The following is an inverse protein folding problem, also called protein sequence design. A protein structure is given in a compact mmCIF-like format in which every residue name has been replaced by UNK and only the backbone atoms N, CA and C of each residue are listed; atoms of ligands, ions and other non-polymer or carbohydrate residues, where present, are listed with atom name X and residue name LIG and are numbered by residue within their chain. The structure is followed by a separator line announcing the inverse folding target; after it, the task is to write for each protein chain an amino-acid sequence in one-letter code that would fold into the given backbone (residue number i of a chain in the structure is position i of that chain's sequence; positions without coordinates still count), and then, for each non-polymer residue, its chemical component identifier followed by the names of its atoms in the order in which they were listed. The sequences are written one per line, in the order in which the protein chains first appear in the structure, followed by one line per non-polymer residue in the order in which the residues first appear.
data_IF_369420702937
#
_entry.id   IF_369420702937
#
_cell.length_a   1.000
_cell.length_b   1.000
_cell.length_c   1.000
_cell.angle_alpha   90.00
_cell.angle_beta   90.00
_cell.angle_gamma   90.00
#
_symmetry.space_group_name_H-M   'P 1'
#
loop_
_entity.id
_entity.type
_entity.pdbx_description
1 polymer ?
#
# COMPACT_ATOMS: atom_id res chain seq x y z
N UNK A 1 15.03 -11.09 -25.76
CA UNK A 1 14.19 -10.70 -24.35
C UNK A 1 14.36 -11.08 -23.39
N UNK A 2 14.74 -10.74 -22.26
CA UNK A 2 14.92 -11.29 -20.73
C UNK A 2 14.28 -12.40 -20.40
N UNK A 3 14.45 -13.53 -19.93
CA UNK A 3 13.35 -14.38 -19.14
C UNK A 3 12.91 -13.86 -17.90
N UNK A 4 11.48 -13.46 -17.79
CA UNK A 4 11.13 -12.97 -16.41
C UNK A 4 10.92 -13.37 -15.73
N UNK A 5 11.21 -13.64 -14.22
CA UNK A 5 11.29 -14.11 -13.11
C UNK A 5 10.90 -13.30 -11.89
N UNK A 6 9.64 -13.99 -10.94
CA UNK A 6 9.43 -13.53 -9.90
C UNK A 6 9.68 -14.43 -8.77
N UNK A 7 9.91 -13.45 -7.74
CA UNK A 7 10.35 -13.92 -6.19
C UNK A 7 9.62 -13.25 -5.55
N UNK A 8 8.98 -14.09 -4.97
CA UNK A 8 7.83 -13.85 -3.88
C UNK A 8 8.47 -14.12 -2.52
N UNK A 9 9.02 -13.55 -1.65
CA UNK A 9 9.93 -13.44 -0.18
C UNK A 9 8.32 -14.06 0.65
N UNK A 10 8.93 -15.03 1.57
CA UNK A 10 8.64 -15.44 2.85
C UNK A 10 7.15 -14.28 3.21
N UNK A 11 6.22 -14.55 3.60
CA UNK A 11 4.84 -13.67 3.70
C UNK A 11 4.17 -13.76 2.43
N UNK A 12 5.12 -13.35 1.18
CA UNK A 12 4.44 -13.02 -0.02
C UNK A 12 3.51 -13.69 -0.88
N UNK A 13 3.77 -15.05 -0.42
CA UNK A 13 3.61 -16.49 -1.47
C UNK A 13 2.10 -16.25 -2.15
N UNK A 14 1.19 -16.03 -1.14
CA UNK A 14 -0.69 -15.62 -1.83
C UNK A 14 -0.27 -14.58 -3.26
N UNK A 15 0.61 -14.03 -2.55
CA UNK A 15 0.35 -12.08 -3.53
C UNK A 15 1.32 -12.51 -4.83
N UNK A 16 2.31 -13.42 -5.08
CA UNK A 16 3.29 -13.73 -5.69
C UNK A 16 2.42 -15.08 -6.70
N UNK A 17 1.51 -15.80 -6.15
CA UNK A 17 1.04 -16.79 -6.49
C UNK A 17 -0.15 -16.08 -7.79
N UNK A 18 -1.07 -15.74 -7.28
CA UNK A 18 -1.90 -14.27 -8.13
C UNK A 18 -0.92 -13.56 -8.96
N UNK A 19 0.10 -13.28 -8.67
CA UNK A 19 0.67 -12.45 -9.66
C UNK A 19 1.52 -13.35 -10.63
N UNK A 20 1.89 -14.59 -10.60
CA UNK A 20 2.20 -15.85 -11.30
C UNK A 20 1.04 -16.40 -12.61
N UNK A 21 -0.10 -16.31 -11.65
CA UNK A 21 -1.42 -16.16 -12.45
C UNK A 21 -1.61 -15.63 -13.58
N UNK A 22 -1.32 -14.52 -13.09
CA UNK A 22 -1.71 -13.09 -14.02
C UNK A 22 -0.71 -13.13 -15.00
N UNK A 23 0.51 -13.60 -14.83
CA UNK A 23 1.74 -13.05 -15.72
C UNK A 23 1.12 -14.71 -17.22
N UNK A 24 1.59 -15.80 -16.36
CA UNK A 24 0.21 -16.73 -17.55
C UNK A 24 -0.89 -16.53 -18.43
N UNK A 25 -1.34 -15.59 -17.88
CA UNK A 25 -2.82 -15.45 -18.90
C UNK A 25 -2.44 -14.13 -19.41
N UNK A 26 -1.84 -13.24 -19.46
CA UNK A 26 -0.63 -12.09 -19.84
C UNK A 26 -0.56 -12.73 -20.81
N UNK A 27 0.44 -13.78 -21.01
CA UNK A 27 1.39 -14.41 -21.96
C UNK A 27 1.18 -15.07 -22.54
N UNK A 28 0.26 -16.01 -22.37
CA UNK A 28 -0.54 -17.15 -22.90
C UNK A 28 -0.31 -17.62 -24.63
N UNK A 29 -0.44 -16.19 -25.22
CA UNK A 29 -0.14 -16.90 -26.57
C UNK A 29 1.88 -16.60 -27.07
N UNK A 30 2.57 -16.41 -26.39
CA UNK A 30 3.72 -16.08 -26.07
C UNK A 30 4.09 -17.52 -25.97
N UNK A 31 3.67 -18.27 -24.79
CA UNK A 31 4.29 -19.58 -24.25
C UNK A 31 3.22 -21.28 -23.97
N UNK A 32 2.22 -20.85 -24.94
CA UNK A 32 0.23 -21.49 -23.95
C UNK A 32 0.12 -21.45 -23.01
N UNK A 33 0.83 -20.55 -22.22
CA UNK A 33 0.44 -20.36 -20.84
C UNK A 33 0.75 -21.32 -19.93
N UNK A 34 1.84 -22.14 -20.40
CA UNK A 34 2.51 -23.36 -19.41
C UNK A 34 3.75 -22.88 -18.53
N UNK A 35 4.37 -21.60 -18.86
CA UNK A 35 5.77 -21.25 -18.51
C UNK A 35 5.17 -20.50 -16.96
N UNK A 36 5.74 -21.29 -15.94
CA UNK A 36 6.24 -20.96 -14.09
C UNK A 36 7.24 -19.43 -14.50
N UNK A 37 6.77 -18.47 -13.76
CA UNK A 37 7.81 -16.87 -13.50
C UNK A 37 8.48 -17.44 -12.16
N UNK A 38 7.46 -18.25 -11.12
CA UNK A 38 8.40 -18.23 -9.91
C UNK A 38 9.71 -18.58 -10.20
N UNK A 39 10.34 -17.98 -9.01
CA UNK A 39 11.89 -18.53 -8.73
C UNK A 39 11.65 -18.96 -7.45
N UNK A 40 11.76 -20.11 -6.74
CA UNK A 40 12.15 -20.68 -5.73
C UNK A 40 13.36 -20.11 -4.86
N UNK A 41 13.11 -19.99 -3.46
CA UNK A 41 14.06 -19.37 -2.89
C UNK A 41 13.91 -19.86 -1.54
N UNK A 42 14.98 -20.36 -0.80
CA UNK A 42 15.27 -21.31 0.27
C UNK A 42 15.51 -19.85 1.15
N UNK A 43 15.05 -19.27 2.35
CA UNK A 43 15.38 -18.53 3.16
C UNK A 43 15.67 -19.61 4.61
N UNK A 44 17.04 -20.00 4.80
CA UNK A 44 16.95 -20.86 6.06
C UNK A 44 17.59 -20.05 7.01
N UNK A 45 16.75 -20.23 8.46
CA UNK A 45 17.51 -19.64 9.46
C UNK A 45 17.96 -20.58 10.17
N UNK A 46 19.46 -20.35 11.41
CA UNK A 46 19.88 -21.11 12.10
C UNK A 46 19.62 -20.73 13.50
N UNK A 47 19.71 -21.75 14.67
CA UNK A 47 19.19 -21.49 15.93
C UNK A 47 19.74 -20.12 16.83
N UNK A 48 20.29 -19.65 16.08
CA UNK A 48 20.97 -18.25 16.71
C UNK A 48 20.48 -16.96 16.00
N UNK A 49 19.40 -16.90 14.89
CA UNK A 49 18.71 -16.03 14.34
C UNK A 49 19.72 -15.95 12.81
N UNK A 50 20.40 -16.18 12.56
CA UNK A 50 21.50 -16.07 11.40
C UNK A 50 21.03 -16.90 9.99
N UNK A 51 21.16 -16.29 9.39
CA UNK A 51 20.26 -16.76 8.06
C UNK A 51 21.07 -16.75 6.86
N UNK A 52 20.70 -17.87 5.86
CA UNK A 52 21.25 -17.37 4.82
C UNK A 52 20.43 -18.05 3.54
N UNK A 53 20.63 -17.71 2.32
CA UNK A 53 19.42 -17.55 1.32
C UNK A 53 20.25 -18.36 0.37
N UNK A 54 19.55 -19.31 -0.49
CA UNK A 54 19.64 -20.39 -1.71
C UNK A 54 18.75 -20.15 -2.53
N UNK A 55 18.94 -20.00 -3.74
CA UNK A 55 18.00 -20.13 -5.26
C UNK A 55 18.18 -21.20 -5.70
N UNK A 56 16.69 -21.71 -6.03
CA UNK A 56 16.76 -23.28 -6.65
C UNK A 56 16.64 -23.06 -8.22
N UNK A 57 16.96 -22.02 -8.61
CA UNK A 57 16.37 -22.07 -10.34
C UNK A 57 17.65 -21.01 -10.62
N UNK A 58 17.86 -21.21 -11.88
CA UNK A 58 19.27 -20.06 -12.99
C UNK A 58 18.00 -18.92 -12.72
N UNK A 59 19.15 -18.15 -12.45
CA UNK A 59 18.56 -16.73 -12.97
C UNK A 59 19.81 -15.70 -13.95
N UNK A 60 20.45 -16.41 -14.61
CA UNK A 60 21.69 -16.15 -15.34
C UNK A 60 20.60 -15.31 -16.66
N UNK A 61 20.76 -13.56 -17.01
CA UNK A 61 20.05 -12.92 -17.68
C UNK A 61 18.83 -13.10 -17.70
N UNK A 62 17.83 -13.33 -16.74
CA UNK A 62 16.74 -13.12 -16.09
C UNK A 62 16.23 -12.31 -15.66
N UNK A 63 14.96 -10.76 -15.86
CA UNK A 63 14.73 -9.73 -14.98
C UNK A 63 13.59 -10.49 -14.14
N UNK A 64 14.75 -9.81 -13.13
CA UNK A 64 14.05 -10.62 -11.44
C UNK A 64 12.76 -9.43 -11.03
N UNK A 65 11.81 -9.98 -10.36
CA UNK A 65 11.12 -9.20 -9.57
C UNK A 65 10.85 -9.85 -7.74
N UNK A 66 11.20 -8.79 -7.50
CA UNK A 66 11.58 -9.28 -5.80
C UNK A 66 10.40 -8.79 -5.28
N UNK A 67 9.50 -9.61 -4.86
CA UNK A 67 8.23 -9.25 -3.76
C UNK A 67 8.49 -9.24 -2.55
N UNK A 68 8.53 -8.12 -1.71
CA UNK A 68 8.67 -8.43 -0.53
C UNK A 68 7.92 -7.42 0.56
N UNK A 69 6.92 -7.74 1.81
CA UNK A 69 6.60 -6.87 2.99
C UNK A 69 7.19 -7.30 3.60
N UNK A 70 8.29 -6.23 4.21
CA UNK A 70 9.00 -5.40 5.56
C UNK A 70 7.77 -5.35 6.36
N UNK A 71 6.92 -5.63 6.84
CA UNK A 71 6.05 -5.49 7.71
C UNK A 71 5.43 -6.60 8.11
N UNK A 72 5.36 -7.67 7.46
CA UNK A 72 4.95 -8.84 8.13
C UNK A 72 4.93 -9.77 8.86
N UNK A 73 4.63 -9.42 10.08
CA UNK A 73 4.96 -9.88 11.56
C UNK A 73 4.35 -11.12 11.39
N UNK A 74 3.32 -12.01 10.55
CA UNK A 74 2.94 -12.98 10.88
C UNK A 74 3.87 -14.17 10.23
N UNK A 75 4.53 -13.25 9.83
CA UNK A 75 6.36 -14.65 9.73
C UNK A 75 6.95 -14.76 11.21
N UNK A 76 7.03 -16.11 10.91
CA UNK A 76 7.90 -16.39 12.58
C UNK A 76 9.22 -17.24 12.30
N UNK A 77 9.86 -17.44 13.28
CA UNK A 77 11.24 -18.19 12.81
C UNK A 77 11.26 -18.31 14.79
N UNK A 78 12.50 -19.54 14.89
CA UNK A 78 12.72 -20.12 16.13
C UNK A 78 13.92 -19.31 15.96
N UNK A 79 14.21 -18.46 16.90
CA UNK A 79 16.22 -18.02 17.98
C UNK A 79 16.02 -18.63 19.12
N UNK A 80 16.66 -19.46 19.64
CA UNK A 80 17.22 -19.79 21.28
C UNK A 80 16.05 -20.76 21.68
N UNK A 81 15.00 -21.45 20.25
CA UNK A 81 14.07 -22.33 21.34
C UNK A 81 13.16 -21.58 21.18
N UNK A 82 12.85 -20.07 20.83
CA UNK A 82 12.22 -19.21 21.40
C UNK A 82 11.08 -18.60 20.05
N UNK A 83 10.14 -18.84 19.57
CA UNK A 83 9.02 -18.25 18.03
C UNK A 83 9.12 -16.51 18.64
N UNK A 84 9.86 -16.15 17.31
CA UNK A 84 9.89 -14.91 16.93
C UNK A 84 9.10 -14.08 16.16
N UNK A 85 8.34 -13.24 15.75
CA UNK A 85 7.68 -12.56 14.75
C UNK A 85 9.19 -12.26 13.69
N UNK A 86 8.98 -12.16 12.65
CA UNK A 86 10.22 -11.07 12.09
C UNK A 86 9.84 -9.48 11.96
N UNK A 87 10.74 -8.86 12.27
CA UNK A 87 10.92 -7.38 12.05
C UNK A 87 10.86 -7.10 11.29
N UNK A 88 10.55 -5.43 11.14
CA UNK A 88 11.06 -5.23 9.07
C UNK A 88 12.55 -5.10 8.85
N UNK A 89 13.25 -5.05 9.92
CA UNK A 89 14.66 -5.62 9.79
C UNK A 89 15.24 -6.98 9.30
N UNK A 90 14.49 -8.08 9.60
CA UNK A 90 14.43 -9.27 9.18
C UNK A 90 14.30 -9.60 8.14
N UNK A 91 12.77 -8.69 7.47
CA UNK A 91 12.62 -9.21 6.25
C UNK A 91 13.87 -8.17 5.24
N UNK A 92 14.27 -7.16 5.41
CA UNK A 92 15.25 -6.33 4.58
C UNK A 92 16.07 -6.73 5.06
N UNK A 93 16.87 -7.56 5.81
CA UNK A 93 18.36 -8.22 5.97
C UNK A 93 17.70 -8.82 4.97
N UNK A 94 16.75 -10.31 4.89
CA UNK A 94 16.74 -11.54 4.13
C UNK A 94 16.49 -11.09 2.53
N UNK A 95 15.73 -9.57 2.31
CA UNK A 95 15.66 -8.98 0.98
C UNK A 95 17.33 -8.83 0.51
N UNK A 96 18.43 -8.36 1.20
CA UNK A 96 19.87 -8.44 0.45
C UNK A 96 20.03 -9.37 0.46
N UNK A 97 19.85 -10.55 1.03
CA UNK A 97 20.64 -12.16 1.18
C UNK A 97 20.22 -12.24 -0.22
N UNK A 98 18.67 -12.03 -0.49
CA UNK A 98 17.78 -12.56 -1.89
C UNK A 98 18.63 -11.65 -2.74
N UNK A 99 19.07 -10.49 -2.83
CA UNK A 99 19.54 -10.09 -3.78
C UNK A 99 21.42 -10.63 -3.97
N UNK A 100 21.77 -10.84 -3.04
CA UNK A 100 23.22 -11.46 -2.80
C UNK A 100 23.31 -12.59 -3.02
N UNK A 101 22.49 -13.86 -3.12
CA UNK A 101 22.42 -14.83 -3.94
C UNK A 101 22.06 -15.08 -5.56
N UNK A 102 21.41 -13.96 -6.08
CA UNK A 102 21.63 -13.82 -7.44
C UNK A 102 23.21 -13.02 -7.92
N UNK A 103 23.94 -12.70 -7.44
CA UNK A 103 25.51 -12.61 -7.01
C UNK A 103 25.76 -11.91 -8.80
N UNK A 104 25.29 -10.90 -8.97
CA UNK A 104 25.21 -10.28 -10.39
C UNK A 104 25.09 -11.27 -11.77
N UNK A 105 24.23 -12.02 -11.87
CA UNK A 105 23.81 -12.98 -13.12
C UNK A 105 22.43 -12.39 -13.70
N UNK A 106 21.52 -11.95 -12.74
CA UNK A 106 20.51 -11.55 -12.96
C UNK A 106 20.50 -10.19 -14.47
N UNK A 107 19.62 -10.12 -15.54
CA UNK A 107 20.10 -9.06 -16.17
C UNK A 107 19.50 -7.79 -15.76
N UNK A 108 18.14 -7.64 -15.13
CA UNK A 108 18.27 -6.68 -14.13
C UNK A 108 17.73 -7.20 -12.85
N UNK A 109 17.35 -6.34 -11.62
CA UNK A 109 16.51 -6.58 -10.04
C UNK A 109 15.68 -5.44 -9.88
N UNK A 110 14.32 -5.61 -10.26
CA UNK A 110 13.53 -4.62 -9.65
C UNK A 110 13.06 -5.26 -8.27
N UNK A 111 12.70 -4.16 -7.33
CA UNK A 111 12.39 -4.48 -6.18
C UNK A 111 10.47 -4.18 -5.71
N UNK A 112 9.88 -5.07 -5.53
CA UNK A 112 8.63 -4.33 -5.35
C UNK A 112 8.21 -4.64 -3.97
N UNK A 113 8.69 -3.58 -2.83
CA UNK A 113 8.51 -3.18 -1.93
C UNK A 113 7.04 -2.45 -1.60
N UNK A 114 5.65 -3.14 -1.49
CA UNK A 114 4.52 -2.32 -1.40
C UNK A 114 4.51 -1.35 -0.45
N UNK A 115 4.85 -1.46 0.52
CA UNK A 115 4.96 -0.63 2.17
C UNK A 115 6.53 -0.64 2.19
N UNK A 116 7.07 0.81 2.14
CA UNK A 116 8.29 1.46 1.85
C UNK A 116 8.99 0.96 3.15
N UNK A 117 10.12 0.27 2.99
CA UNK A 117 10.82 -0.02 4.74
C UNK A 117 11.18 1.14 5.20
N UNK A 118 11.30 1.65 6.00
CA UNK A 118 11.38 2.92 7.18
C UNK A 118 11.12 4.55 6.40
N UNK A 119 9.84 4.16 5.24
CA UNK A 119 9.50 5.37 4.60
C UNK A 119 8.62 6.55 5.45
N UNK A 120 8.64 5.84 6.47
CA UNK A 120 8.13 7.50 7.78
C UNK A 120 9.80 8.25 8.22
N UNK A 121 10.44 7.10 8.04
CA UNK A 121 12.50 8.09 8.24
C UNK A 121 12.62 8.74 7.22
N UNK A 122 11.92 9.38 6.54
CA UNK A 122 11.87 10.24 4.77
C UNK A 122 12.80 11.83 5.06
N UNK A 123 12.55 11.81 6.42
CA UNK A 123 13.08 13.75 6.48
C UNK A 123 13.97 13.30 8.28
N UNK A 124 14.90 14.59 8.18
CA UNK A 124 15.56 14.95 9.62
C UNK A 124 15.19 16.40 9.86
N UNK A 125 14.73 16.37 11.06
CA UNK A 125 14.39 17.59 12.05
C UNK A 125 15.61 17.54 13.36
N UNK A 126 16.27 16.77 13.56
CA UNK A 126 17.06 17.01 14.67
C UNK A 126 18.27 15.58 14.08
N UNK A 127 18.40 15.49 15.49
CA UNK A 127 19.66 14.75 15.27
C UNK A 127 19.03 13.17 14.66
N UNK A 128 18.64 12.75 14.00
CA UNK A 128 18.01 11.67 14.01
C UNK A 128 18.68 10.65 12.69
N UNK A 129 18.26 9.06 12.70
CA UNK A 129 18.96 9.16 11.79
C UNK A 129 17.97 8.77 10.85
N UNK A 130 18.35 8.80 9.17
CA UNK A 130 17.34 9.05 7.40
C UNK A 130 17.56 7.27 7.13
N UNK A 131 16.86 6.65 7.32
CA UNK A 131 16.70 5.13 7.44
C UNK A 131 16.17 5.35 5.99
N UNK A 132 15.39 5.37 5.58
CA UNK A 132 15.00 5.21 3.88
C UNK A 132 15.49 6.08 3.26
N UNK A 133 16.31 6.64 3.27
CA UNK A 133 17.61 7.32 2.05
C UNK A 133 18.58 6.15 2.49
N UNK A 134 19.05 6.14 3.45
CA UNK A 134 20.01 4.84 3.61
C UNK A 134 19.89 3.53 2.74
N UNK A 135 18.48 3.33 3.21
CA UNK A 135 17.72 1.93 2.82
C UNK A 135 18.06 2.22 1.29
N UNK A 136 17.47 3.06 0.32
CA UNK A 136 17.53 3.13 -1.13
C UNK A 136 18.59 3.27 -1.41
N UNK A 137 19.54 3.88 -1.18
CA UNK A 137 21.73 3.48 -1.43
C UNK A 137 21.67 2.56 -1.48
N UNK A 138 21.66 1.80 -0.26
CA UNK A 138 22.35 0.41 -0.50
C UNK A 138 21.56 -1.21 -1.18
N UNK A 139 20.30 -0.76 -1.44
CA UNK A 139 19.49 -1.34 -2.18
C UNK A 139 20.35 -1.22 -4.26
N UNK A 140 20.40 0.15 -4.16
CA UNK A 140 21.04 0.62 -5.33
C UNK A 140 22.51 -0.13 -5.34
N UNK A 141 23.53 0.44 -4.49
CA UNK A 141 24.54 -0.16 -4.10
C UNK A 141 25.33 -1.41 -4.51
N UNK A 142 24.32 -2.23 -4.42
CA UNK A 142 23.68 -3.78 -4.31
C UNK A 142 23.28 -4.28 -5.42
N UNK A 143 23.08 -3.07 -6.50
CA UNK A 143 22.52 -3.41 -8.21
C UNK A 143 21.34 -3.76 -8.47
N UNK A 144 20.43 -3.31 -6.81
CA UNK A 144 18.88 -3.23 -7.77
C UNK A 144 18.72 -1.82 -8.98
N UNK A 145 17.93 -2.33 -9.64
CA UNK A 145 17.87 -1.39 -10.76
C UNK A 145 17.02 -0.44 -10.78
N UNK A 146 15.69 -1.33 -10.38
CA UNK A 146 14.09 -0.32 -10.10
C UNK A 146 13.18 -0.42 -8.72
N UNK A 147 13.27 -0.09 -7.88
CA UNK A 147 12.30 -0.27 -6.63
C UNK A 147 11.14 0.45 -7.15
N UNK A 148 9.76 -0.57 -7.00
CA UNK A 148 8.50 0.01 -6.90
C UNK A 148 7.96 -0.01 -5.80
N UNK A 149 7.37 0.76 -5.31
CA UNK A 149 6.73 0.92 -4.12
C UNK A 149 5.23 1.26 -4.77
N UNK A 150 4.26 1.46 -3.35
CA UNK A 150 2.62 1.80 -3.31
C UNK A 150 2.80 3.12 -2.38
N UNK A 151 1.72 4.36 -2.92
CA UNK A 151 1.56 5.13 -2.01
C UNK A 151 2.50 5.51 -0.45
N UNK A 152 3.77 5.93 -1.30
CA UNK A 152 4.82 6.19 -0.24
C UNK A 152 4.55 7.48 0.67
N UNK A 153 4.96 7.12 1.70
CA UNK A 153 4.46 8.09 2.87
C UNK A 153 5.00 9.75 1.91
N UNK A 154 6.29 9.78 1.32
CA UNK A 154 6.75 10.81 1.00
C UNK A 154 7.11 10.12 -0.44
N UNK A 155 6.51 10.95 -1.61
CA UNK A 155 7.21 10.27 -2.66
C UNK A 155 8.29 11.07 -2.69
N UNK A 156 9.01 12.35 -2.16
CA UNK A 156 10.48 13.23 -2.39
C UNK A 156 11.20 11.66 -1.77
N UNK A 157 11.27 10.75 -1.47
CA UNK A 157 12.75 9.56 -0.88
C UNK A 157 12.94 9.24 -2.33
N UNK A 158 12.98 9.74 -3.36
CA UNK A 158 13.38 9.21 -4.93
C UNK A 158 14.26 9.85 -4.59
N UNK A 159 14.80 11.20 -4.47
CA UNK A 159 15.49 12.26 -4.27
C UNK A 159 16.95 11.32 -3.87
N UNK A 160 16.70 10.36 -3.26
CA UNK A 160 17.96 9.66 -2.40
C UNK A 160 18.65 8.90 -3.28
N UNK A 161 18.22 8.22 -4.73
CA UNK A 161 18.76 7.79 -5.75
C UNK A 161 18.55 8.14 -7.23
N UNK A 162 18.83 9.54 -7.50
CA UNK A 162 18.16 9.94 -8.69
C UNK A 162 18.64 9.68 -9.92
N UNK A 163 19.50 8.46 -9.73
CA UNK A 163 19.86 7.81 -11.58
C UNK A 163 19.31 6.48 -11.53
N UNK A 164 18.75 5.85 -10.24
CA UNK A 164 17.88 4.65 -10.53
C UNK A 164 16.35 4.65 -10.28
N UNK A 165 15.69 3.79 -11.50
CA UNK A 165 14.29 3.71 -11.14
C UNK A 165 13.58 3.49 -9.70
N UNK A 166 12.87 4.60 -9.61
CA UNK A 166 11.51 4.42 -8.17
C UNK A 166 10.23 4.92 -9.08
N UNK A 167 9.05 4.03 -8.66
CA UNK A 167 7.91 4.09 -9.21
C UNK A 167 6.97 3.44 -8.00
N UNK A 168 6.54 5.22 -7.67
CA UNK A 168 5.44 5.16 -6.31
C UNK A 168 3.91 5.27 -7.08
N UNK A 169 3.28 4.00 -7.07
CA UNK A 169 2.34 3.65 -7.75
C UNK A 169 1.45 3.81 -6.67
N UNK A 170 0.22 4.57 -7.19
CA UNK A 170 -1.29 4.82 -6.20
C UNK A 170 -2.43 3.80 -6.55
N UNK A 171 -2.79 2.92 -5.77
CA UNK A 171 -4.06 2.63 -5.37
C UNK A 171 -5.07 2.91 -6.01
N UNK A 172 -5.04 4.46 -6.45
CA UNK A 172 -6.13 4.98 -6.35
C UNK A 172 -7.74 4.58 -7.13
N UNK A 173 -7.19 4.01 -8.24
CA UNK A 173 -8.43 3.34 -8.98
C UNK A 173 -8.78 1.68 -8.85
N UNK A 174 -7.90 1.18 -8.22
CA UNK A 174 -8.33 0.18 -7.60
C UNK A 174 -9.53 0.30 -6.05
N UNK A 175 -9.02 1.25 -5.83
CA UNK A 175 -9.95 1.81 -4.38
C UNK A 175 -11.14 2.49 -5.13
N UNK A 176 -11.23 3.17 -5.69
CA UNK A 176 -12.57 3.84 -6.71
C UNK A 176 -13.56 2.51 -6.98
N UNK A 177 -12.66 1.47 -7.96
CA UNK A 177 -12.99 0.30 -8.22
C UNK A 177 -13.86 -0.17 -7.10
N UNK A 178 -13.10 -0.76 -6.13
CA UNK A 178 -13.74 -1.99 -5.12
C UNK A 178 -14.95 -0.78 -4.43
N UNK A 179 -14.94 0.37 -3.92
CA UNK A 179 -16.24 0.90 -3.82
C UNK A 179 -17.54 1.35 -4.07
N UNK A 180 -16.98 1.43 -5.56
CA UNK A 180 -18.34 1.38 -7.04
C UNK A 180 -19.08 -0.15 -6.86
N UNK A 181 -18.17 -1.18 -6.60
CA UNK A 181 -19.09 -2.05 -6.01
C UNK A 181 -19.52 -2.42 -4.92
N UNK A 182 -18.87 -1.91 -3.94
CA UNK A 182 -19.60 -1.99 -2.83
C UNK A 182 -20.76 -0.88 -2.58
N UNK A 183 -20.50 0.33 -2.91
CA UNK A 183 -21.83 1.27 -3.01
C UNK A 183 -21.55 2.20 -3.99
N UNK A 184 -22.52 2.52 -5.44
CA UNK A 184 -22.02 3.39 -6.43
C UNK A 184 -22.43 4.59 -6.03
N UNK A 185 -23.38 5.22 -5.04
CA UNK A 185 -23.93 5.95 -5.21
C UNK A 185 -22.58 6.95 -3.82
N UNK A 186 -21.62 6.56 -3.33
CA UNK A 186 -20.74 7.07 -2.42
C UNK A 186 -19.90 7.95 -3.24
N UNK A 187 -19.41 6.84 -4.56
CA UNK A 187 -18.53 7.90 -5.83
C UNK A 187 -19.28 8.77 -6.72
N UNK A 188 -20.53 8.00 -7.03
CA UNK A 188 -21.13 9.15 -8.26
C UNK A 188 -22.09 10.16 -7.38
N UNK A 189 -22.48 9.91 -6.15
CA UNK A 189 -23.24 11.54 -5.73
C UNK A 189 -21.86 12.58 -5.09
N UNK A 190 -21.49 13.01 -6.30
CA UNK A 190 -20.36 14.00 -5.71
C UNK A 190 -21.10 15.08 -5.04
N UNK A 191 -22.00 15.54 -4.97
CA UNK A 191 -22.82 16.50 -4.53
C UNK A 191 -23.03 16.51 -2.72
N UNK A 192 -23.12 14.87 -2.61
CA UNK A 192 -23.69 14.58 -1.39
C UNK A 192 -22.31 13.24 -0.94
N UNK A 193 -21.19 13.88 -1.23
CA UNK A 193 -19.77 12.86 -0.94
C UNK A 193 -18.82 13.96 -1.05
N UNK A 194 -17.57 13.94 0.01
CA UNK A 194 -16.79 14.69 0.09
C UNK A 194 -15.34 13.62 0.61
N UNK A 195 -14.28 14.40 0.17
CA UNK A 195 -12.90 13.96 0.75
C UNK A 195 -12.59 14.52 1.94
N UNK A 196 -12.09 13.95 2.83
CA UNK A 196 -11.20 14.40 3.77
C UNK A 196 -9.97 13.89 4.05
N UNK A 197 -8.88 14.14 4.63
CA UNK A 197 -7.77 14.47 4.95
C UNK A 197 -8.05 14.28 6.32
N UNK A 198 -7.45 13.86 6.94
CA UNK A 198 -7.04 13.24 8.59
C UNK A 198 -6.15 14.00 8.87
N UNK A 199 -5.22 14.63 8.45
CA UNK A 199 -4.65 15.30 8.81
C UNK A 199 -3.57 16.61 7.70
N UNK A 200 -2.69 17.00 7.55
CA UNK A 200 -1.64 17.92 7.04
C UNK A 200 -1.10 17.13 6.00
N UNK A 201 -0.42 15.63 6.56
CA UNK A 201 0.26 14.75 5.52
C UNK A 201 -0.27 13.80 5.13
N UNK A 202 -1.46 13.83 4.79
CA UNK A 202 -2.04 12.68 3.87
C UNK A 202 -3.18 14.14 3.15
N UNK A 203 -3.02 15.37 2.88
CA UNK A 203 -3.58 16.37 2.18
C UNK A 203 -2.91 16.01 0.75
N UNK A 204 -1.99 15.80 0.12
CA UNK A 204 -1.51 15.66 -1.52
C UNK A 204 -2.56 14.45 -1.93
N UNK A 205 -2.47 13.25 -1.17
CA UNK A 205 -3.04 12.42 -1.21
C UNK A 205 -4.86 12.44 -1.39
N UNK A 206 -5.11 13.45 -0.56
CA UNK A 206 -6.84 13.68 -0.83
C UNK A 206 -6.96 14.51 -1.88
N UNK A 207 -6.36 15.54 -2.21
CA UNK A 207 -6.50 16.39 -3.46
C UNK A 207 -6.27 15.65 -4.74
N UNK A 208 -5.27 14.37 -4.95
CA UNK A 208 -5.28 13.47 -6.06
C UNK A 208 -6.98 12.80 -6.07
N UNK A 209 -7.31 12.58 -5.33
CA UNK A 209 -8.83 11.73 -4.74
C UNK A 209 -9.90 12.69 -5.30
N UNK A 210 -9.94 13.76 -4.46
CA UNK A 210 -10.69 14.94 -4.68
C UNK A 210 -10.86 15.43 -6.38
N UNK A 211 -9.91 15.45 -6.74
CA UNK A 211 -9.37 16.15 -8.47
C UNK A 211 -10.14 15.02 -9.06
N UNK A 212 -9.69 13.87 -9.12
CA UNK A 212 -9.94 12.35 -10.02
C UNK A 212 -11.63 12.31 -10.17
N UNK A 213 -12.18 12.54 -8.27
CA UNK A 213 -13.65 12.41 -8.45
C UNK A 213 -14.31 13.16 -8.53
N UNK A 214 -14.12 14.44 -8.57
CA UNK A 214 -15.10 16.09 -8.90
C UNK A 214 -15.74 16.21 -7.13
N UNK A 215 -14.75 15.76 -6.00
CA UNK A 215 -15.80 16.18 -5.36
C UNK A 215 -14.87 17.35 -4.29
N UNK A 216 -15.74 18.01 -3.43
CA UNK A 216 -15.25 18.62 -1.78
C UNK A 216 -14.24 17.96 -1.81
N UNK A 217 -13.05 18.97 -1.04
CA UNK A 217 -12.22 18.68 -0.24
C UNK A 217 -12.51 19.44 1.11
N UNK A 218 -12.32 18.69 2.51
CA UNK A 218 -12.40 18.96 3.90
C UNK A 218 -10.96 18.06 4.65
N UNK A 219 -10.33 18.98 5.45
CA UNK A 219 -8.80 18.34 6.07
C UNK A 219 -9.37 18.98 7.78
N UNK A 220 -8.59 17.74 8.63
CA UNK A 220 -8.39 18.32 9.91
C UNK A 220 -7.20 18.98 10.27
N UNK A 221 -7.05 19.78 11.11
CA UNK A 221 -5.92 20.74 11.28
C UNK A 221 -5.98 20.52 12.72
N UNK A 222 -4.56 20.16 13.39
CA UNK A 222 -4.11 19.26 14.88
C UNK A 222 -3.60 20.67 15.05
N UNK A 223 -4.53 22.04 16.08
CA UNK A 223 -3.70 22.75 16.75
C UNK A 223 -3.18 22.71 18.30
N UNK A 224 -1.84 23.02 17.74
CA UNK A 224 -1.35 22.06 18.89
C UNK A 224 -0.67 23.57 20.33
N UNK A 225 -0.63 23.25 21.64
CA UNK A 225 0.15 24.61 22.25
C UNK A 225 1.74 24.29 22.22
N UNK A 226 1.82 24.91 21.39
CA UNK A 226 3.27 25.66 21.51
C UNK A 226 3.91 26.22 22.31
N UNK A 227 3.04 26.67 23.69
CA UNK A 227 4.03 27.19 24.78
C UNK A 227 4.37 26.00 26.03
N UNK A 228 3.69 24.75 25.44
CA UNK A 228 3.87 23.84 26.37
C UNK A 228 4.44 22.65 25.94
N UNK A 229 5.43 21.44 26.53
CA UNK A 229 5.90 20.47 26.08
C UNK A 229 5.57 19.83 26.88
N UNK A 230 5.09 18.45 26.60
CA UNK A 230 4.52 16.99 27.24
C UNK A 230 4.94 15.82 26.63
N UNK A 231 6.19 15.40 27.89
CA UNK A 231 6.78 13.76 27.19
C UNK A 231 7.60 13.97 25.62
N UNK A 232 7.88 15.65 25.30
CA UNK A 232 8.71 15.60 24.23
C UNK A 232 7.81 16.27 22.96
N UNK A 233 6.27 16.29 22.85
CA UNK A 233 5.51 17.01 22.18
C UNK A 233 4.78 17.75 23.04
N UNK A 234 4.32 18.98 21.49
CA UNK A 234 3.38 20.27 22.07
C UNK A 234 2.15 19.08 22.14
N UNK A 235 1.12 19.56 23.46
CA UNK A 235 -0.17 19.49 23.75
C UNK A 235 -0.97 19.31 22.36
N UNK A 236 -1.89 18.79 21.76
CA UNK A 236 -3.21 19.11 20.66
C UNK A 236 -4.18 19.57 21.98
N UNK A 237 -4.58 20.98 21.54
CA UNK A 237 -5.56 21.96 22.30
C UNK A 237 -7.09 21.28 21.19
N UNK A 238 -6.91 21.02 19.82
CA UNK A 238 -8.33 21.45 19.39
C UNK A 238 -7.93 20.60 17.46
N UNK A 239 -9.12 19.86 17.63
CA UNK A 239 -9.17 19.19 15.61
C UNK A 239 -9.82 20.34 15.17
N UNK A 240 -9.52 21.06 14.55
CA UNK A 240 -10.19 22.21 14.15
C UNK A 240 -10.87 21.44 12.27
N UNK A 241 -12.03 21.65 11.91
CA UNK A 241 -12.36 21.62 10.08
C UNK A 241 -12.28 22.59 9.29
N UNK A 242 -11.43 22.02 8.66
CA UNK A 242 -11.64 23.48 7.80
C UNK A 242 -12.07 22.64 6.12
N UNK A 243 -13.25 22.81 5.89
CA UNK A 243 -13.89 22.43 4.61
C UNK A 243 -15.23 23.28 4.28
N UNK A 244 -16.14 22.47 3.18
CA UNK A 244 -17.51 22.96 3.07
C UNK A 244 -18.24 21.78 4.18
N UNK A 245 -19.44 22.06 4.40
CA UNK A 245 -20.68 21.70 5.83
C UNK A 245 -20.06 20.37 5.10
N UNK A 246 -20.36 19.58 6.36
CA UNK A 246 -20.71 17.74 5.82
C UNK A 246 -21.80 17.63 6.83
N UNK A 247 -22.86 18.16 7.35
CA UNK A 247 -23.88 17.83 7.76
C UNK A 247 -24.62 17.11 6.59
N UNK A 248 -25.07 15.70 7.41
CA UNK A 248 -25.87 14.88 6.04
C UNK A 248 -25.15 14.16 4.99
N UNK A 249 -23.91 14.81 4.80
CA UNK A 249 -22.67 14.06 3.60
C UNK A 249 -21.84 12.78 3.96
N UNK A 250 -22.06 11.89 3.26
CA UNK A 250 -20.98 10.82 3.00
C UNK A 250 -19.38 11.51 3.08
N UNK A 251 -18.80 10.71 3.57
CA UNK A 251 -17.29 11.30 3.83
C UNK A 251 -16.47 10.17 3.70
N UNK A 252 -15.22 10.33 2.99
CA UNK A 252 -14.14 9.58 2.29
C UNK A 252 -13.12 10.27 3.04
N UNK A 253 -12.28 9.32 3.93
CA UNK A 253 -11.54 9.58 4.86
C UNK A 253 -10.66 8.94 4.14
N UNK A 254 -9.35 9.55 3.47
CA UNK A 254 -7.96 8.87 2.86
C UNK A 254 -6.78 8.70 3.42
N UNK A 255 -6.34 8.12 3.61
CA UNK A 255 -4.78 7.82 4.18
C UNK A 255 -3.69 7.39 3.94
N UNK A 256 -2.53 6.98 3.82
CA UNK A 256 -1.46 5.78 3.33
C UNK A 256 -1.74 4.52 4.41
N UNK A 257 -1.61 4.61 5.67
CA UNK A 257 -2.05 3.57 6.10
C UNK A 257 -2.89 3.86 8.02
N UNK A 258 -3.08 2.68 7.83
CA UNK A 258 -3.77 2.61 9.38
C UNK A 258 -2.92 1.57 10.20
N UNK A 259 -2.69 2.32 11.33
CA UNK A 259 -1.19 1.70 12.14
C UNK A 259 -1.99 1.21 13.31
N UNK A 260 -1.82 1.73 14.63
CA UNK A 260 -3.44 1.65 15.76
C UNK A 260 -4.70 2.05 15.37
N UNK A 261 -4.97 2.57 14.09
CA UNK A 261 -6.32 3.12 14.18
C UNK A 261 -6.88 4.11 14.93
N UNK A 262 -5.71 4.67 15.94
CA UNK A 262 -6.65 5.77 17.24
C UNK A 262 -6.82 7.43 16.07
N UNK A 263 -5.27 7.30 15.49
CA UNK A 263 -6.05 8.71 14.90
C UNK A 263 -7.29 8.55 13.61
N UNK A 264 -7.40 7.28 13.14
CA UNK A 264 -8.82 7.40 12.27
C UNK A 264 -10.11 7.54 12.82
N UNK A 265 -9.88 6.85 13.85
CA UNK A 265 -11.25 6.86 14.50
C UNK A 265 -11.31 8.64 15.58
N UNK A 266 -10.46 8.72 15.88
CA UNK A 266 -10.79 10.13 16.28
C UNK A 266 -10.96 10.72 15.31
N UNK A 267 -10.55 11.27 14.16
CA UNK A 267 -11.72 11.46 12.72
C UNK A 267 -12.94 11.36 12.56
N UNK A 268 -12.84 9.95 12.91
CA UNK A 268 -14.74 9.36 12.58
C UNK A 268 -15.26 9.85 13.90
N UNK A 269 -15.18 10.12 14.62
CA UNK A 269 -15.84 10.18 15.96
C UNK A 269 -15.93 12.16 15.71
N UNK A 270 -14.96 12.96 15.19
CA UNK A 270 -15.34 14.17 15.12
C UNK A 270 -15.99 14.41 13.74
N UNK A 271 -16.12 13.41 12.80
CA UNK A 271 -17.18 13.66 11.67
C UNK A 271 -18.62 13.29 11.86
N UNK A 272 -19.09 12.42 12.74
CA UNK A 272 -20.25 12.12 13.02
C UNK A 272 -20.59 12.56 14.12
N UNK A 273 -19.62 13.92 14.77
CA UNK A 273 -19.94 14.67 15.49
C UNK A 273 -20.54 16.34 14.90
N UNK A 274 -19.92 16.27 13.76
CA UNK A 274 -20.74 17.05 12.83
C UNK A 274 -22.05 16.61 11.89
N UNK A 275 -21.94 15.59 12.62
CA UNK A 275 -23.56 15.20 11.52
C UNK A 275 -23.48 14.62 10.36
N UNK A 276 -21.76 14.06 10.08
CA UNK A 276 -21.65 13.25 8.91
C UNK A 276 -22.68 11.91 8.37
N UNK A 277 -22.97 11.74 7.51
CA UNK A 277 -23.78 10.36 7.57
C UNK A 277 -23.48 9.54 7.34
N UNK A 278 -22.43 9.44 6.50
CA UNK A 278 -21.12 8.02 6.27
C UNK A 278 -20.57 8.19 6.76
N UNK A 279 -19.45 7.55 6.85
CA UNK A 279 -17.93 7.47 6.91
C UNK A 279 -17.52 6.33 6.76
N UNK A 280 -16.34 6.55 5.41
CA UNK A 280 -15.89 5.36 4.36
C UNK A 280 -14.45 6.38 4.89
N UNK A 281 -13.37 4.74 4.99
CA UNK A 281 -12.13 4.83 5.02
C UNK A 281 -11.57 4.33 3.66
N UNK A 282 -10.62 5.02 3.41
CA UNK A 282 -9.73 4.75 2.25
C UNK A 282 -7.93 4.22 2.72
N UNK A 283 -7.22 3.61 2.48
CA UNK A 283 -6.28 3.25 3.09
C UNK A 283 -5.17 2.01 2.36
N UNK A 284 -4.03 2.53 1.72
CA UNK A 284 -3.08 1.88 0.96
C UNK A 284 -3.01 0.41 2.18
N UNK A 285 -2.63 0.93 3.21
CA UNK A 285 -2.27 0.08 4.09
C UNK A 285 -2.75 -0.26 5.18
N UNK A 286 -3.38 -1.17 5.79
CA UNK A 286 -4.30 -1.62 6.68
C UNK A 286 -3.39 -2.58 8.03
N UNK A 287 -2.63 -2.41 8.89
CA UNK A 287 -1.22 -2.79 9.38
C UNK A 287 -2.41 -3.37 11.04
N UNK A 288 -3.00 -2.27 11.27
CA UNK A 288 -4.06 -2.89 12.55
C UNK A 288 -2.93 -3.28 13.74
N UNK A 289 -2.35 -2.58 13.96
CA UNK A 289 -0.87 -3.03 15.20
C UNK A 289 -1.62 -3.40 16.30
N UNK A 290 -2.97 -3.23 16.69
CA UNK A 290 -3.53 -3.25 17.84
C UNK A 290 -4.48 -4.21 18.21
N UNK A 291 -4.74 -5.07 17.05
CA UNK A 291 -5.84 -5.68 16.60
C UNK A 291 -7.20 -4.98 15.87
N UNK A 292 -8.29 -5.23 15.97
CA UNK A 292 -9.38 -5.12 15.00
C UNK A 292 -10.42 -4.27 16.34
N UNK A 293 -10.69 -5.10 17.54
CA UNK A 293 -11.70 -4.41 18.34
C UNK A 293 -11.66 -3.38 18.66
N UNK A 294 -11.48 -2.11 17.97
CA UNK A 294 -11.38 -0.77 18.03
C UNK A 294 -12.46 -0.50 16.79
N UNK A 295 -11.93 -1.16 16.06
CA UNK A 295 -13.20 -1.13 14.88
C UNK A 295 -14.26 -1.63 14.54
N UNK A 296 -14.10 -2.64 15.35
CA UNK A 296 -15.72 -3.52 15.47
C UNK A 296 -16.17 -2.68 16.17
N UNK A 297 -16.15 -1.92 17.38
CA UNK A 297 -16.70 -0.98 18.16
C UNK A 297 -16.72 0.31 17.58
N UNK A 298 -16.17 0.72 16.80
CA UNK A 298 -16.37 1.60 15.95
C UNK A 298 -17.79 1.77 14.72
N UNK A 299 -17.65 0.29 14.19
CA UNK A 299 -18.61 0.25 13.45
C UNK A 299 -19.70 -0.31 14.05
N UNK A 300 -20.23 -0.88 15.39
CA UNK A 300 -21.54 -0.86 16.51
C UNK A 300 -21.54 0.29 16.78
N UNK A 301 -20.86 1.27 17.21
CA UNK A 301 -21.63 2.81 17.53
C UNK A 301 -21.71 3.72 16.06
N UNK A 302 -21.70 2.72 14.88
CA UNK A 302 -21.93 3.88 13.71
C UNK A 302 -20.79 5.06 13.47
N UNK A 303 -19.59 4.87 14.18
CA UNK A 303 -18.53 5.77 13.74
C UNK A 303 -18.38 5.69 12.06
N UNK A 304 -18.03 4.12 11.90
CA UNK A 304 -17.59 4.22 10.70
C UNK A 304 -18.55 3.36 10.23
N UNK A 305 -18.78 3.24 8.51
CA UNK A 305 -19.53 2.44 7.54
C UNK A 305 -18.32 1.15 6.65
N UNK A 306 -17.46 1.63 6.50
CA UNK A 306 -16.52 0.77 5.93
C UNK A 306 -14.99 1.14 5.74
N UNK A 307 -14.06 0.13 5.62
CA UNK A 307 -12.95 -0.08 5.76
C UNK A 307 -12.47 -0.66 4.83
N UNK A 308 -11.83 0.07 3.52
CA UNK A 308 -10.92 -0.37 2.13
C UNK A 308 -9.52 -0.14 2.42
N UNK A 309 -8.96 -1.21 2.89
CA UNK A 309 -7.27 -1.66 2.73
C UNK A 309 -6.62 -2.17 1.31
N UNK A 310 -5.58 -2.46 1.15
CA UNK A 310 -4.75 -3.24 -0.06
C UNK A 310 -4.56 -4.43 0.44
N UNK A 311 -4.02 -5.56 -0.42
CA UNK A 311 -3.81 -7.05 0.05
C UNK A 311 -2.28 -6.68 0.20
N UNK A 312 -1.90 -5.46 -0.44
CA UNK A 312 -0.02 -5.28 -0.20
C UNK A 312 0.63 -5.56 0.61
N UNK A 313 0.02 -5.90 2.07
CA UNK A 313 0.91 -6.22 3.26
C UNK A 313 0.00 -6.98 4.01
N UNK A 314 0.85 -7.61 4.96
CA UNK A 314 -0.14 -8.91 5.76
C UNK A 314 -1.66 -8.22 6.07
N UNK A 315 -2.01 -9.20 6.25
CA UNK A 315 -3.48 -8.90 6.89
C UNK A 315 -3.96 -9.71 7.81
N UNK A 316 -4.19 -9.42 8.80
CA UNK A 316 -4.67 -10.02 10.23
C UNK A 316 -6.29 -10.67 9.57
N UNK A 317 -5.41 -12.12 9.96
CA UNK A 317 -7.05 -13.26 9.55
C UNK A 317 -8.19 -12.74 10.38
N UNK A 318 -8.56 -12.34 11.17
CA UNK A 318 -9.67 -11.60 11.52
C UNK A 318 -10.38 -10.69 11.06
N UNK A 319 -9.80 -9.97 9.95
CA UNK A 319 -10.04 -9.16 9.35
C UNK A 319 -11.35 -9.64 8.22
N UNK A 320 -11.30 -10.94 7.96
CA UNK A 320 -12.11 -11.65 6.77
C UNK A 320 -13.78 -11.57 7.65
N UNK A 321 -13.79 -11.69 8.82
CA UNK A 321 -14.98 -12.06 9.47
C UNK A 321 -15.30 -10.43 9.80
N UNK A 322 -14.65 -9.24 9.47
CA UNK A 322 -15.35 -7.75 10.00
C UNK A 322 -16.25 -7.28 8.62
N UNK A 323 -17.44 -7.20 9.11
CA UNK A 323 -18.51 -6.62 8.33
C UNK A 323 -18.02 -5.33 7.48
N UNK A 324 -17.41 -4.28 8.18
CA UNK A 324 -16.79 -3.23 8.25
C UNK A 324 -15.48 -3.17 6.79
N UNK A 325 -14.58 -4.58 6.39
CA UNK A 325 -13.74 -4.40 6.22
C UNK A 325 -13.86 -4.91 4.75
N UNK A 326 -13.11 -4.23 3.65
CA UNK A 326 -12.88 -4.44 2.59
C UNK A 326 -11.74 -4.75 1.40
N UNK A 327 -11.49 -5.45 1.72
CA UNK A 327 -9.85 -5.48 0.44
C UNK A 327 -10.20 -5.51 -0.81
N UNK A 328 -8.68 -5.00 -0.75
CA UNK A 328 -9.03 -4.11 -2.51
C UNK A 328 -7.29 -5.42 -2.68
N UNK A 329 -7.73 -5.89 -3.84
CA UNK A 329 -6.91 -6.99 -4.50
C UNK A 329 -5.72 -6.18 -5.41
N UNK A 330 -4.72 -6.12 -5.37
CA UNK A 330 -3.77 -5.48 -6.62
C UNK A 330 -2.70 -6.02 -7.10
N UNK A 331 -3.63 -7.84 -6.76
CA UNK A 331 -2.33 -8.45 -7.80
C UNK A 331 -2.16 -8.26 -8.60
N UNK A 332 -3.53 -8.31 -9.88
CA UNK A 332 -3.72 -7.92 -10.83
C UNK A 332 -2.78 -7.19 -11.64
N UNK A 333 -2.81 -5.86 -10.52
CA UNK A 333 -2.42 -4.46 -11.31
C UNK A 333 -0.59 -4.59 -11.11
N UNK A 334 -0.48 -5.35 -10.07
CA UNK A 334 1.12 -5.95 -10.14
C UNK A 334 1.46 -6.29 -11.15
N UNK A 335 1.32 -7.27 -11.31
CA UNK A 335 1.05 -8.17 -12.68
C UNK A 335 1.42 -7.57 -13.86
N UNK A 336 0.51 -6.58 -14.58
CA UNK A 336 0.42 -6.09 -15.50
C UNK A 336 1.64 -5.04 -15.19
N UNK A 337 2.16 -4.12 -14.42
CA UNK A 337 3.22 -3.62 -14.19
C UNK A 337 4.55 -4.46 -14.78
N UNK A 338 4.59 -5.51 -13.88
CA UNK A 338 5.60 -6.71 -14.37
C UNK A 338 5.85 -6.95 -15.71
N UNK A 339 4.84 -7.13 -15.87
CA UNK A 339 4.44 -7.62 -17.95
C UNK A 339 4.70 -6.69 -18.40
N UNK A 340 4.52 -5.09 -17.86
CA UNK A 340 4.84 -4.05 -18.67
C UNK A 340 6.12 -3.64 -19.02
N UNK A 341 6.83 -3.68 -17.64
CA UNK A 341 8.59 -3.13 -17.53
C UNK A 341 9.23 -4.51 -18.24
N UNK A 342 8.73 -5.92 -17.88
CA UNK A 342 9.93 -6.91 -18.60
C UNK A 342 9.29 -7.43 -19.95
N UNK A 343 8.83 -6.52 -20.65
CA UNK A 343 8.56 -6.44 -22.11
C UNK A 343 8.91 -4.97 -22.89
N UNK A 344 9.92 -4.30 -21.63
CA UNK A 344 10.32 -2.90 -22.19
C UNK A 344 9.55 -1.61 -22.68
N UNK A 345 8.08 -1.77 -21.92
CA UNK A 345 6.74 -1.27 -22.44
C UNK A 345 6.67 0.10 -21.15
N UNK A 346 6.16 1.11 -21.85
CA UNK A 346 5.73 2.38 -20.46
C UNK A 346 4.86 1.63 -19.91
N UNK A 347 4.79 2.17 -18.53
CA UNK A 347 3.88 2.27 -17.64
C UNK A 347 3.38 3.31 -16.97
N UNK A 348 3.18 4.31 -18.12
CA UNK A 348 3.31 5.80 -17.65
C UNK A 348 1.65 5.70 -17.69
N UNK A 349 1.16 4.93 -18.24
CA UNK A 349 -0.51 4.61 -18.61
C UNK A 349 -0.95 4.16 -17.16
N UNK A 350 -0.42 3.42 -16.90
CA UNK A 350 -0.43 2.57 -15.37
C UNK A 350 -0.53 3.33 -14.26
N UNK A 351 0.28 4.52 -14.28
CA UNK A 351 0.74 5.34 -13.15
C UNK A 351 -0.52 6.73 -12.93
N UNK A 352 -1.09 6.86 -14.42
CA UNK A 352 -1.83 8.01 -14.28
C UNK A 352 -3.20 7.50 -14.99
N UNK A 353 -4.06 7.25 -13.90
CA UNK A 353 -5.13 5.84 -14.45
C UNK A 353 -6.63 6.83 -14.43
N UNK A 354 -6.40 8.59 -14.96
CA UNK A 354 -7.30 9.46 -14.91
C UNK A 354 -8.53 8.75 -16.49
N UNK A 355 -8.22 8.22 -17.24
CA UNK A 355 -8.65 7.56 -18.36
C UNK A 355 -9.90 6.15 -18.18
N UNK A 356 -9.32 5.46 -17.30
CA UNK A 356 -9.80 4.65 -17.04
C UNK A 356 -10.49 4.84 -15.55
N UNK A 357 -10.78 5.46 -14.79
CA UNK A 357 -11.37 5.63 -13.81
C UNK A 357 -12.28 6.91 -14.33
N UNK A 358 -12.57 8.02 -15.52
CA UNK A 358 -13.52 8.46 -15.84
C UNK A 358 -14.23 7.06 -16.61
N UNK A 359 -13.71 6.25 -17.34
CA UNK A 359 -14.55 5.11 -18.26
C UNK A 359 -15.26 3.85 -17.30
N UNK A 360 -14.86 3.91 -16.03
CA UNK A 360 -15.20 3.00 -15.01
C UNK A 360 -16.43 4.08 -14.30
N UNK A 361 -16.41 5.30 -13.99
CA UNK A 361 -17.68 5.93 -13.74
C UNK A 361 -18.56 6.21 -14.86
N UNK A 362 -18.08 6.57 -15.93
CA UNK A 362 -19.03 6.30 -17.31
C UNK A 362 -19.72 5.26 -17.33
N UNK A 363 -19.46 3.78 -16.60
CA UNK A 363 -19.86 2.44 -16.86
C UNK A 363 -20.94 2.44 -15.78
N UNK A 364 -20.94 3.02 -15.18
CA UNK A 364 -21.79 2.83 -13.52
C UNK A 364 -23.33 4.04 -13.46
N UNK A 365 -22.63 4.69 -13.97
CA UNK A 365 -23.75 6.14 -14.02
C UNK A 365 -24.74 5.39 -15.38
N UNK A 366 -24.30 4.99 -16.40
CA UNK A 366 -25.03 4.17 -17.66
C UNK A 366 -25.64 3.36 -16.85
N UNK A 367 -25.46 2.31 -16.02
CA UNK A 367 -25.86 1.33 -15.24
C UNK A 367 -26.79 1.64 -14.87
N UNK A 368 -26.73 2.91 -13.96
CA UNK A 368 -27.80 3.25 -12.80
C UNK A 368 -28.85 3.69 -13.32
N UNK A 369 -28.73 4.55 -14.50
CA UNK A 369 -29.61 4.84 -15.03
C UNK A 369 -30.56 4.20 -15.82
N UNK A 370 -29.86 3.11 -16.54
CA UNK A 370 -30.69 1.88 -17.08
C UNK A 370 -31.79 0.82 -16.10
N UNK A 371 -31.26 1.51 -14.74
CA UNK A 371 -32.29 0.68 -13.72
C UNK A 371 -33.38 1.37 -13.57
N UNK A 372 -33.13 2.74 -13.38
CA UNK A 372 -34.02 3.34 -12.93
C UNK A 372 -34.98 4.01 -13.92
N UNK A 373 -34.91 3.27 -15.72
CA UNK A 373 -36.45 3.69 -16.63
C UNK A 373 -36.25 2.18 -16.62
#
# INVERSE_FOLDING_TARGET
MGRLGVIAMRGCEEIGEKVNMYLKQFNADLDNGSHDYMISVDAIRFGTGEAKVVLQNTVRSHDIYIIVDPFNYGVTYKMYGMDHPMSPDDHYQDLKRVISALGGKAKRITVIMPMLYEGRQHKRTSRESLDCAMMLQELSNMGVDNILTFDAHDSRVQNAIPQKGFENVRPTYQMIKACLRFDPDIILNTNNTLIVSPDEGAMGRCMYYSSVLGMDLGTFYKRRDYSRVVNGKNPIIAHEFLGSDISGKNVIVVDDMIASGDSMLDVSRELKKRSANRVIVFSAFGLFTEGVDKFNKAYDEGLIDAVFTTNLVYRRPELKDCAWYHEVDMSKFIALIINQIGHDRSISELLTPMKRIERILEKYRNHTQAVEN
#
